data_IF_444037791268
#
_entry.id   IF_444037791268
#
_cell.length_a   1.000
_cell.length_b   1.000
_cell.length_c   1.000
_cell.angle_alpha   90.00
_cell.angle_beta   90.00
_cell.angle_gamma   90.00
#
_symmetry.space_group_name_H-M   'P 1'
#
loop_
_entity.id
_entity.type
_entity.pdbx_description
1 polymer ?
#
# COMPACT_ATOMS: atom_id res chain seq x y z
N UNK A 1 -39.99 -19.17 71.06
CA UNK A 1 -38.79 -19.63 70.60
C UNK A 1 -38.13 -20.95 70.22
N UNK A 2 -38.18 -21.49 68.65
CA UNK A 2 -37.69 -22.40 68.09
C UNK A 2 -36.55 -22.50 68.21
N UNK A 3 -35.56 -23.50 69.05
CA UNK A 3 -34.42 -23.96 68.83
C UNK A 3 -33.93 -24.95 67.59
N UNK A 4 -33.45 -24.71 67.03
CA UNK A 4 -32.99 -25.36 65.68
C UNK A 4 -32.09 -26.25 65.76
N UNK A 5 -32.24 -27.24 65.56
CA UNK A 5 -30.93 -28.34 66.19
C UNK A 5 -29.93 -28.14 64.72
N UNK A 6 -28.87 -27.50 65.38
CA UNK A 6 -27.79 -27.43 64.59
C UNK A 6 -27.34 -28.24 63.23
N UNK A 7 -27.38 -30.05 63.92
CA UNK A 7 -27.36 -31.05 63.23
C UNK A 7 -27.79 -31.48 61.52
N UNK A 8 -28.56 -30.70 61.81
CA UNK A 8 -29.69 -30.78 60.63
C UNK A 8 -29.15 -29.82 59.48
N UNK A 9 -29.16 -29.18 59.86
CA UNK A 9 -28.95 -27.81 58.62
C UNK A 9 -27.71 -27.93 58.07
N UNK A 10 -26.76 -28.75 58.17
CA UNK A 10 -25.36 -28.97 57.89
C UNK A 10 -25.49 -29.10 55.97
N UNK A 11 -26.27 -30.13 55.67
CA UNK A 11 -26.33 -30.15 54.50
C UNK A 11 -27.02 -29.52 53.76
N UNK A 12 -28.09 -28.67 53.72
CA UNK A 12 -28.66 -27.47 53.04
C UNK A 12 -27.97 -26.27 53.37
N UNK A 13 -27.04 -26.20 54.45
CA UNK A 13 -25.98 -25.26 54.25
C UNK A 13 -24.55 -25.45 52.98
N UNK A 14 -24.60 -26.00 52.86
CA UNK A 14 -23.47 -27.19 51.78
C UNK A 14 -24.22 -26.71 50.39
N UNK A 15 -25.37 -27.50 50.72
CA UNK A 15 -25.75 -27.33 48.74
C UNK A 15 -26.58 -25.70 48.68
N UNK A 16 -26.63 -24.96 49.17
CA UNK A 16 -26.35 -23.32 49.04
C UNK A 16 -24.63 -22.65 48.49
N UNK A 17 -24.29 -23.31 49.28
CA UNK A 17 -22.71 -22.64 48.85
C UNK A 17 -22.26 -23.14 47.43
N UNK A 18 -22.49 -24.41 47.48
CA UNK A 18 -22.46 -24.92 46.05
C UNK A 18 -22.96 -24.44 44.43
N UNK A 19 -24.39 -24.25 44.86
CA UNK A 19 -25.58 -23.60 44.10
C UNK A 19 -24.71 -21.88 43.66
N UNK A 20 -24.40 -21.52 45.01
CA UNK A 20 -23.78 -19.79 44.39
C UNK A 20 -22.66 -20.29 44.18
N UNK A 21 -21.55 -20.80 43.58
CA UNK A 21 -20.05 -20.64 42.64
C UNK A 21 -20.33 -20.97 41.36
N UNK A 22 -21.73 -21.16 40.71
CA UNK A 22 -22.04 -21.53 39.42
C UNK A 22 -21.77 -20.53 38.51
N UNK A 23 -21.91 -19.35 38.98
CA UNK A 23 -22.06 -18.51 37.70
C UNK A 23 -20.71 -17.34 37.74
N UNK A 24 -19.84 -17.80 38.70
CA UNK A 24 -18.08 -17.52 38.64
C UNK A 24 -17.90 -18.09 37.19
N UNK A 25 -18.33 -19.71 37.11
CA UNK A 25 -17.44 -19.77 36.34
C UNK A 25 -18.30 -19.76 34.52
N UNK A 26 -19.28 -18.84 34.76
CA UNK A 26 -20.37 -18.65 33.19
C UNK A 26 -19.64 -17.68 32.47
N UNK A 27 -18.81 -16.58 33.44
CA UNK A 27 -18.60 -14.77 32.79
C UNK A 27 -17.12 -15.23 32.50
N UNK A 28 -16.31 -16.28 32.31
CA UNK A 28 -14.88 -16.69 31.56
C UNK A 28 -14.88 -16.94 30.14
N UNK A 29 -15.96 -17.39 29.14
CA UNK A 29 -16.32 -17.51 28.20
C UNK A 29 -16.36 -16.77 27.07
N UNK A 30 -16.97 -15.35 27.46
CA UNK A 30 -16.80 -14.13 26.55
C UNK A 30 -15.31 -13.17 26.30
N UNK A 31 -14.84 -13.82 25.91
CA UNK A 31 -13.24 -12.89 24.85
C UNK A 31 -12.44 -13.59 24.41
N UNK A 32 -12.64 -14.43 23.67
CA UNK A 32 -11.66 -14.84 22.43
C UNK A 32 -11.56 -13.64 21.78
N UNK A 33 -10.58 -13.08 21.71
CA UNK A 33 -10.07 -12.39 20.74
C UNK A 33 -10.54 -12.86 19.06
N UNK A 34 -11.42 -12.27 18.65
CA UNK A 34 -11.91 -12.43 17.56
C UNK A 34 -10.74 -12.67 16.59
N UNK A 35 -10.32 -13.79 16.03
CA UNK A 35 -9.49 -14.17 14.99
C UNK A 35 -9.80 -12.86 13.60
N UNK A 36 -8.40 -12.28 13.21
CA UNK A 36 -8.80 -11.15 12.42
C UNK A 36 -9.26 -12.31 10.65
N UNK A 37 -10.50 -11.84 10.33
CA UNK A 37 -11.43 -12.29 8.87
C UNK A 37 -10.45 -11.76 7.62
N UNK A 38 -9.51 -12.90 7.28
CA UNK A 38 -8.67 -12.46 5.94
C UNK A 38 -9.56 -12.88 4.51
N UNK A 39 -9.78 -11.97 3.93
CA UNK A 39 -10.52 -12.49 2.76
C UNK A 39 -9.18 -11.99 1.52
N UNK A 40 -8.85 -12.63 0.27
CA UNK A 40 -7.99 -12.26 -0.23
C UNK A 40 -8.70 -12.64 -1.82
N UNK A 41 -8.64 -11.82 -2.66
CA UNK A 41 -9.15 -11.82 -4.30
C UNK A 41 -8.39 -11.55 -5.16
N UNK A 42 -7.91 -12.22 -5.71
CA UNK A 42 -7.31 -11.28 -7.29
C UNK A 42 -7.84 -10.70 -8.51
N UNK A 43 -7.59 -9.54 -8.49
CA UNK A 43 -8.31 -8.79 -9.28
C UNK A 43 -7.00 -7.91 -10.21
N UNK A 44 -7.30 -7.53 -11.46
CA UNK A 44 -6.79 -6.69 -12.49
C UNK A 44 -7.29 -5.46 -12.70
N UNK A 45 -6.73 -4.31 -12.98
CA UNK A 45 -6.86 -3.04 -13.11
C UNK A 45 -5.90 -2.07 -14.69
N UNK A 46 -6.41 -1.36 -15.26
CA UNK A 46 -5.77 -0.87 -16.47
C UNK A 46 -5.53 0.88 -15.89
N UNK A 47 -4.45 1.43 -16.27
CA UNK A 47 -4.58 2.92 -15.88
C UNK A 47 -3.34 3.72 -16.11
N UNK A 48 -2.77 4.84 -15.73
CA UNK A 48 -1.93 5.47 -16.26
C UNK A 48 -1.27 5.47 -14.72
N UNK A 49 -0.20 5.49 -14.76
CA UNK A 49 0.84 6.12 -13.52
C UNK A 49 0.68 7.15 -12.80
N UNK A 50 0.38 7.62 -11.92
CA UNK A 50 0.30 8.62 -11.28
C UNK A 50 1.52 8.80 -10.02
N UNK A 51 2.21 7.91 -9.63
CA UNK A 51 3.09 8.05 -8.58
C UNK A 51 4.15 6.64 -8.73
N UNK A 52 5.04 6.84 -8.47
CA UNK A 52 6.02 5.97 -8.35
C UNK A 52 6.79 5.70 -6.84
N UNK A 53 6.82 5.32 -6.05
CA UNK A 53 7.00 5.18 -4.81
C UNK A 53 8.31 4.09 -4.69
N UNK A 54 9.18 3.77 -3.73
CA UNK A 54 10.44 3.12 -3.55
C UNK A 54 9.70 1.56 -3.32
N UNK A 55 8.28 1.28 -2.52
CA UNK A 55 7.55 0.34 -2.58
C UNK A 55 5.90 0.00 -2.72
N UNK A 56 5.54 1.01 -3.95
CA UNK A 56 4.58 0.98 -4.01
C UNK A 56 4.72 1.99 -5.49
N UNK A 57 3.19 1.68 -6.19
CA UNK A 57 2.94 2.69 -7.20
C UNK A 57 1.09 2.93 -7.53
N UNK A 58 0.98 4.05 -7.34
CA UNK A 58 0.07 4.60 -7.89
C UNK A 58 -0.82 4.75 -9.32
N UNK A 59 -2.12 4.05 -9.32
CA UNK A 59 -2.53 4.05 -10.67
C UNK A 59 -3.82 5.05 -10.70
N UNK A 60 -4.15 6.15 -11.32
CA UNK A 60 -5.32 6.74 -12.21
C UNK A 60 -5.82 5.81 -12.86
N UNK A 61 -7.10 5.36 -12.91
CA UNK A 61 -8.08 3.71 -13.29
C UNK A 61 -8.74 4.12 -13.76
N UNK A 62 -9.86 5.72 -13.55
CA UNK A 62 -11.08 6.09 -13.88
C UNK A 62 -10.94 7.63 -14.07
N UNK A 63 -11.33 8.06 -14.82
CA UNK A 63 -11.18 9.80 -14.75
C UNK A 63 -13.04 10.19 -15.33
N UNK A 64 -13.84 10.78 -14.64
CA UNK A 64 -15.05 11.46 -15.06
C UNK A 64 -14.37 12.82 -15.59
N UNK A 65 -14.50 13.16 -16.38
CA UNK A 65 -14.07 14.61 -17.38
C UNK A 65 -15.51 15.40 -17.00
N UNK A 66 -16.69 15.09 -16.95
CA UNK A 66 -17.71 15.97 -16.76
C UNK A 66 -17.76 16.27 -15.23
N UNK A 67 -17.35 15.16 -14.65
CA UNK A 67 -17.16 15.69 -13.06
C UNK A 67 -16.23 16.28 -12.38
N UNK A 68 -15.30 16.10 -13.20
CA UNK A 68 -13.95 16.23 -12.64
C UNK A 68 -13.09 15.53 -11.40
N UNK A 69 -13.60 13.98 -11.47
CA UNK A 69 -13.49 13.14 -10.60
C UNK A 69 -12.39 12.38 -11.18
N UNK A 70 -11.36 12.18 -10.37
CA UNK A 70 -10.02 11.20 -11.03
C UNK A 70 -10.22 9.99 -9.80
N UNK A 71 -10.06 8.72 -10.06
CA UNK A 71 -10.00 7.93 -9.24
C UNK A 71 -8.67 7.24 -9.32
N UNK A 72 -8.25 6.78 -8.27
CA UNK A 72 -6.35 6.50 -8.04
C UNK A 72 -6.67 5.06 -7.08
N UNK A 73 -5.65 4.29 -7.73
CA UNK A 73 -5.04 3.12 -6.16
C UNK A 73 -3.88 2.80 -6.34
N UNK A 74 -3.13 2.81 -5.45
CA UNK A 74 -2.29 2.99 -4.64
C UNK A 74 -2.19 1.27 -4.30
N UNK A 75 -1.28 0.81 -4.72
CA UNK A 75 -0.54 -0.25 -5.36
C UNK A 75 0.96 -0.78 -4.61
N UNK A 76 0.58 -1.80 -3.22
CA UNK A 76 2.20 -1.86 -2.11
C UNK A 76 2.99 -2.59 -3.46
N UNK A 77 4.16 -2.72 -3.69
CA UNK A 77 4.72 -3.37 -4.36
C UNK A 77 5.83 -4.00 -3.35
N UNK A 78 6.34 -5.69 -3.81
CA UNK A 78 7.21 -6.62 -2.69
C UNK A 78 8.76 -6.89 -3.07
N UNK A 79 9.26 -7.78 -3.39
CA UNK A 79 10.35 -7.73 -3.78
C UNK A 79 9.68 -9.41 -5.19
N UNK A 80 8.65 -9.63 -4.90
CA UNK A 80 7.45 -11.02 -5.77
C UNK A 80 7.21 -10.77 -6.90
N UNK A 81 7.04 -9.09 -7.19
CA UNK A 81 5.99 -8.13 -8.28
C UNK A 81 7.13 -8.70 -9.46
N UNK A 82 5.90 -9.78 -10.10
CA UNK A 82 6.24 -10.09 -12.02
C UNK A 82 6.26 -8.78 -12.18
N UNK A 83 7.24 -8.44 -13.74
CA UNK A 83 7.13 -7.42 -14.61
C UNK A 83 7.01 -8.23 -15.99
N UNK A 84 5.94 -7.56 -16.60
CA UNK A 84 5.57 -8.26 -18.16
C UNK A 84 5.75 -7.17 -19.21
N UNK A 85 6.25 -6.86 -20.15
CA UNK A 85 6.60 -6.59 -21.37
C UNK A 85 7.59 -5.31 -21.40
N UNK A 86 8.19 -5.49 -20.01
CA UNK A 86 9.61 -4.30 -19.77
C UNK A 86 10.88 -5.36 -18.80
N UNK A 87 11.68 -4.78 -19.02
CA UNK A 87 13.34 -5.81 -18.36
C UNK A 87 13.36 -5.14 -16.91
N UNK A 88 12.72 -3.76 -16.55
CA UNK A 88 13.20 -3.70 -15.04
C UNK A 88 12.27 -2.79 -14.86
N UNK A 89 11.51 -2.45 -13.63
CA UNK A 89 10.21 -1.62 -13.01
C UNK A 89 10.99 -0.11 -13.26
N UNK A 90 12.43 0.33 -13.14
CA UNK A 90 12.77 1.61 -13.38
C UNK A 90 12.33 2.26 -15.08
N UNK A 91 12.07 1.17 -15.83
CA UNK A 91 11.08 1.18 -16.96
C UNK A 91 9.87 1.86 -16.91
N UNK A 92 9.55 1.77 -16.18
CA UNK A 92 7.77 2.43 -15.73
C UNK A 92 8.00 3.81 -15.45
N UNK A 93 7.40 5.35 -16.25
CA UNK A 93 7.62 6.18 -15.74
C UNK A 93 6.33 6.90 -15.71
N UNK A 94 6.04 8.28 -14.79
CA UNK A 94 4.84 9.07 -14.78
C UNK A 94 4.02 9.01 -16.39
N UNK A 95 2.88 8.53 -16.35
CA UNK A 95 2.20 8.96 -17.29
C UNK A 95 1.90 7.39 -18.06
N UNK A 96 2.76 6.46 -18.04
CA UNK A 96 2.65 5.35 -18.90
C UNK A 96 1.57 4.64 -18.17
N UNK A 97 0.60 3.89 -19.29
CA UNK A 97 -0.17 2.99 -19.36
C UNK A 97 0.39 1.23 -18.91
N UNK A 98 -0.40 1.07 -17.89
CA UNK A 98 -0.24 0.06 -17.11
C UNK A 98 -1.17 -0.94 -16.85
N UNK A 99 -1.15 -2.32 -16.63
CA UNK A 99 -1.70 -3.13 -16.35
C UNK A 99 -1.64 -3.83 -14.49
N UNK A 100 -2.16 -3.75 -13.83
CA UNK A 100 -1.69 -4.59 -12.87
C UNK A 100 -2.66 -5.41 -12.23
N UNK A 101 -2.32 -6.40 -11.85
CA UNK A 101 -2.68 -7.84 -11.64
C UNK A 101 -2.12 -7.48 -9.96
N UNK A 102 -3.67 -7.98 -9.06
CA UNK A 102 -2.99 -7.10 -7.41
C UNK A 102 -4.23 -8.22 -6.43
N UNK A 103 -4.03 -8.79 -5.64
CA UNK A 103 -4.04 -9.26 -4.18
C UNK A 103 -4.65 -8.09 -3.11
N UNK A 104 -6.29 -8.15 -3.16
CA UNK A 104 -7.05 -7.17 -2.24
C UNK A 104 -6.86 -8.33 -0.64
N UNK A 105 -6.28 -7.85 0.08
CA UNK A 105 -5.94 -8.02 1.58
C UNK A 105 -7.01 -7.34 2.30
N UNK A 106 -8.33 -7.89 2.34
CA UNK A 106 -9.34 -7.39 3.67
C UNK A 106 -8.98 -7.49 4.71
N UNK A 107 -8.60 -6.84 5.77
CA UNK A 107 -8.71 -7.44 7.17
C UNK A 107 -9.47 -6.35 8.27
N UNK A 108 -10.43 -7.40 8.91
CA UNK A 108 -11.37 -7.11 9.74
C UNK A 108 -10.79 -7.33 11.52
N UNK A 109 -10.96 -6.16 11.93
CA UNK A 109 -10.33 -6.02 13.29
C UNK A 109 -11.22 -5.06 14.50
N UNK A 110 -11.72 -5.37 15.38
CA UNK A 110 -12.70 -4.90 16.12
C UNK A 110 -13.85 -3.79 15.65
N UNK A 111 -14.25 -3.74 14.40
CA UNK A 111 -15.04 -3.38 13.75
C UNK A 111 -14.32 -2.55 12.89
N UNK A 112 -12.84 -2.26 12.58
CA UNK A 112 -12.14 -1.37 11.77
C UNK A 112 -11.77 -2.34 10.23
N UNK A 113 -12.28 -1.41 9.49
CA UNK A 113 -11.80 -2.51 7.96
C UNK A 113 -10.49 -1.84 7.36
N UNK A 114 -9.86 -3.18 7.30
CA UNK A 114 -8.47 -2.57 6.64
C UNK A 114 -7.82 -2.95 5.68
N UNK A 115 -7.80 -2.32 3.73
CA UNK A 115 -8.04 -2.90 3.14
C UNK A 115 -6.29 -2.58 2.48
N UNK A 116 -5.85 -3.63 2.19
CA UNK A 116 -4.04 -3.72 1.06
C UNK A 116 -4.30 -3.96 -0.11
N UNK A 117 -3.87 -3.38 -0.93
CA UNK A 117 -3.42 -4.15 -2.37
C UNK A 117 -2.49 -4.21 -2.62
N UNK A 118 -2.00 -5.27 -3.22
CA UNK A 118 -0.57 -5.91 -3.00
C UNK A 118 -0.52 -6.56 -4.54
N UNK A 119 0.38 -5.65 -5.42
CA UNK A 119 0.45 -6.03 -6.91
C UNK A 119 1.41 -7.15 -7.06
N UNK A 120 1.00 -8.05 -7.62
CA UNK A 120 1.36 -9.46 -8.16
C UNK A 120 2.39 -9.13 -9.53
N UNK A 121 1.57 -8.80 -10.66
CA UNK A 121 2.14 -8.57 -12.06
C UNK A 121 2.22 -7.27 -11.98
N UNK A 122 2.84 -6.53 -13.31
CA UNK A 122 2.55 -5.16 -13.98
C UNK A 122 3.04 -5.73 -14.86
N UNK A 123 2.08 -5.20 -16.30
CA UNK A 123 2.02 -4.89 -17.33
C UNK A 123 2.23 -4.01 -17.75
N UNK A 124 3.05 -3.25 -18.76
CA UNK A 124 3.83 -2.65 -19.02
C UNK A 124 2.11 -2.79 -21.01
N UNK A 125 1.80 -1.00 -21.18
CA UNK A 125 0.70 -1.58 -22.36
C UNK A 125 1.52 -0.50 -23.17
N UNK A 126 1.29 0.71 -22.91
CA UNK A 126 1.83 2.05 -23.68
C UNK A 126 2.21 3.04 -23.02
N UNK A 127 3.32 3.50 -23.35
CA UNK A 127 4.69 4.99 -22.91
C UNK A 127 3.63 5.74 -22.65
N UNK A 128 3.79 6.73 -21.49
CA UNK A 128 3.28 8.16 -21.81
C UNK A 128 3.15 8.85 -23.27
N UNK A 129 2.30 9.85 -23.53
CA UNK A 129 2.05 10.82 -24.33
C UNK A 129 3.07 11.39 -24.31
N UNK A 130 4.09 11.70 -25.56
CA UNK A 130 4.84 12.84 -25.65
C UNK A 130 4.63 13.94 -26.73
N UNK A 131 3.86 15.02 -25.38
CA UNK A 131 3.90 16.43 -25.69
C UNK A 131 5.01 16.68 -26.54
N UNK A 132 5.22 17.48 -27.63
CA UNK A 132 6.45 18.16 -28.15
C UNK A 132 7.17 19.14 -27.48
N UNK A 133 6.32 20.06 -26.43
CA UNK A 133 7.07 20.96 -25.36
C UNK A 133 7.97 20.29 -24.58
N UNK A 134 7.97 18.89 -24.12
CA UNK A 134 8.89 18.16 -23.24
C UNK A 134 10.54 17.89 -24.08
N UNK A 135 10.04 17.82 -25.02
CA UNK A 135 11.51 17.91 -26.25
C UNK A 135 13.09 18.99 -25.65
N UNK A 136 12.33 20.09 -25.53
CA UNK A 136 13.08 21.03 -25.04
C UNK A 136 14.04 21.41 -23.90
N UNK A 137 13.85 20.81 -23.38
CA UNK A 137 14.63 20.45 -21.86
C UNK A 137 16.23 19.79 -21.69
N UNK A 138 16.32 19.08 -22.57
CA UNK A 138 17.43 18.07 -23.23
C UNK A 138 18.53 19.30 -24.22
N UNK A 139 19.01 20.28 -23.61
CA UNK A 139 20.45 20.47 -24.16
C UNK A 139 20.93 21.90 -24.20
N UNK A 140 21.06 22.31 -22.67
CA UNK A 140 22.13 23.54 -22.41
C UNK A 140 22.72 23.51 -21.36
N UNK A 141 23.42 22.95 -20.70
CA UNK A 141 23.70 23.11 -19.59
C UNK A 141 25.66 21.75 -19.24
N UNK A 142 25.83 21.73 -20.53
CA UNK A 142 27.61 21.69 -20.39
C UNK A 142 27.91 22.10 -21.73
N UNK A 143 28.31 23.85 -21.66
CA UNK A 143 29.23 24.40 -22.28
C UNK A 143 29.53 25.64 -21.26
N UNK A 144 30.35 25.16 -20.38
CA UNK A 144 31.11 26.28 -19.56
C UNK A 144 32.34 25.71 -19.37
N UNK A 145 33.21 25.68 -19.88
CA UNK A 145 34.58 25.55 -19.84
C UNK A 145 35.23 26.97 -20.57
N UNK A 146 35.31 27.93 -20.29
CA UNK A 146 36.21 29.39 -20.18
C UNK A 146 37.92 28.73 -19.77
N UNK A 147 38.68 28.31 -21.08
CA UNK A 147 39.54 28.10 -20.22
C UNK A 147 40.72 29.72 -21.04
N UNK A 148 40.60 30.80 -20.21
CA UNK A 148 41.35 32.16 -20.18
C UNK A 148 42.65 31.41 -19.68
N UNK A 149 43.70 31.58 -20.98
CA UNK A 149 45.37 31.11 -21.02
C UNK A 149 46.28 31.72 -21.84
N UNK A 150 46.31 32.84 -22.47
CA UNK A 150 47.56 33.33 -23.19
C UNK A 150 47.66 34.05 -24.45
N UNK A 151 47.61 35.37 -23.23
CA UNK A 151 48.26 36.18 -24.66
C UNK A 151 49.83 35.86 -25.14
N UNK A 152 49.91 35.76 -26.63
CA UNK A 152 51.00 35.97 -28.00
C UNK A 152 51.08 37.32 -28.82
N UNK A 153 51.31 38.08 -28.41
CA UNK A 153 51.41 38.84 -29.48
C UNK A 153 53.04 39.19 -29.44
N UNK A 154 53.53 38.06 -30.17
CA UNK A 154 54.83 38.81 -30.32
C UNK A 154 55.03 38.44 -32.39
N UNK A 155 55.02 39.76 -32.58
CA UNK A 155 55.44 40.08 -34.03
C UNK A 155 56.36 39.62 -34.40
N UNK A 156 57.19 39.57 -35.97
CA UNK A 156 58.34 39.81 -36.56
C UNK A 156 58.32 39.35 -37.85
N UNK A 157 57.82 40.40 -38.78
CA UNK A 157 58.98 40.66 -39.20
C UNK A 157 59.19 40.35 -40.65
N UNK A 158 59.14 41.00 -42.11
CA UNK A 158 59.79 40.72 -43.47
C UNK A 158 60.31 39.91 -44.25
N UNK A 159 59.52 39.89 -45.03
CA UNK A 159 59.96 39.89 -46.26
C UNK A 159 59.13 39.57 -47.67
#
# INVERSE_FOLDING_TARGET
>A
MASLSIKKQIPLICFLILVCALPLYAQRAQSQPTRPKITQATKSVEGIVSAIYKMAISVVYNIDVEKGIEREMLFHLDETVGLKNRKTFDQINFGDTVRVEYIEVVQENDGKTKTQRLAKTISFLKPAPVTPEALNVIDTSDTDMIDAGGLNLKGMKGE
#
